data_IF_322442615418
#
_entry.id   IF_322442615418
#
_cell.length_a   1.000
_cell.length_b   1.000
_cell.length_c   1.000
_cell.angle_alpha   90.00
_cell.angle_beta   90.00
_cell.angle_gamma   90.00
#
_symmetry.space_group_name_H-M   'P 1'
#
loop_
_entity.id
_entity.type
_entity.pdbx_description
1 polymer ?
#
# COMPACT_ATOMS: atom_id res chain seq x y z
N UNK A 1 -27.07 -9.11 27.68
CA UNK A 1 -26.60 -8.09 27.26
C UNK A 1 -24.93 -8.08 26.97
N UNK A 2 -24.03 -8.61 28.29
CA UNK A 2 -23.02 -8.59 28.28
C UNK A 2 -22.04 -9.30 26.71
N UNK A 3 -22.64 -10.58 26.64
CA UNK A 3 -22.20 -11.32 25.61
C UNK A 3 -22.15 -10.73 24.16
N UNK A 4 -23.40 -10.10 23.92
CA UNK A 4 -23.67 -9.07 22.69
C UNK A 4 -22.51 -8.10 22.26
N UNK A 5 -22.45 -7.41 23.54
CA UNK A 5 -21.64 -6.19 23.63
C UNK A 5 -19.91 -6.85 23.27
N UNK A 6 -19.62 -7.50 24.12
CA UNK A 6 -18.22 -8.17 24.39
C UNK A 6 -18.26 -9.11 22.39
N UNK A 7 -18.76 -9.83 21.99
CA UNK A 7 -18.96 -10.05 20.26
C UNK A 7 -18.82 -8.80 19.89
N UNK A 8 -19.53 -7.59 19.53
CA UNK A 8 -19.84 -6.56 19.15
C UNK A 8 -18.37 -6.06 18.91
N UNK A 9 -17.37 -6.06 20.12
CA UNK A 9 -16.05 -4.96 20.34
C UNK A 9 -15.33 -6.20 19.42
N UNK A 10 -15.31 -6.98 19.97
CA UNK A 10 -14.12 -8.24 18.89
C UNK A 10 -14.44 -7.95 17.50
N UNK A 11 -15.65 -7.98 16.97
CA UNK A 11 -16.13 -7.84 15.49
C UNK A 11 -15.14 -5.92 14.94
N UNK A 12 -15.58 -5.30 15.99
CA UNK A 12 -14.75 -4.10 15.44
C UNK A 12 -13.35 -4.26 15.65
N UNK A 13 -13.08 -4.60 16.42
CA UNK A 13 -11.37 -4.36 16.49
C UNK A 13 -10.54 -5.75 15.52
N UNK A 14 -11.00 -6.70 15.11
CA UNK A 14 -10.91 -8.04 14.01
C UNK A 14 -11.13 -7.07 12.93
N UNK A 15 -12.10 -6.34 12.34
CA UNK A 15 -12.47 -5.64 11.34
C UNK A 15 -10.81 -4.35 11.30
N UNK A 16 -11.34 -3.89 12.12
CA UNK A 16 -9.70 -2.44 11.74
C UNK A 16 -8.06 -3.31 11.68
N UNK A 17 -7.97 -4.80 12.13
CA UNK A 17 -7.05 -5.39 12.60
C UNK A 17 -6.67 -5.94 11.07
N UNK A 18 -7.80 -6.20 10.52
CA UNK A 18 -8.14 -7.27 8.73
C UNK A 18 -7.78 -5.69 7.85
N UNK A 19 -8.24 -4.91 7.90
CA UNK A 19 -8.72 -3.07 7.30
C UNK A 19 -7.06 -2.88 7.26
N UNK A 20 -6.34 -2.63 8.54
CA UNK A 20 -5.15 -1.77 8.72
C UNK A 20 -3.79 -2.39 8.17
N UNK A 21 -3.72 -3.69 8.74
CA UNK A 21 -2.30 -4.88 8.72
C UNK A 21 -2.26 -5.03 7.59
N UNK A 22 -3.23 -5.63 6.39
CA UNK A 22 -2.87 -5.98 5.11
C UNK A 22 -2.07 -4.98 4.09
N UNK A 23 -2.36 -3.49 4.32
CA UNK A 23 -2.01 -2.41 3.60
C UNK A 23 -0.70 -1.93 4.29
N UNK A 24 -0.34 -2.00 5.29
CA UNK A 24 0.81 -1.79 5.89
C UNK A 24 1.90 -3.03 5.88
N UNK A 25 1.42 -4.22 5.44
CA UNK A 25 2.45 -5.00 5.40
C UNK A 25 2.77 -4.87 3.50
N UNK A 26 2.05 -4.93 2.74
CA UNK A 26 2.12 -4.30 1.42
C UNK A 26 3.12 -3.49 0.92
N UNK A 27 2.45 -2.09 1.61
CA UNK A 27 3.28 -1.23 1.66
C UNK A 27 4.81 -0.97 1.87
N UNK A 28 4.92 -1.69 2.81
CA UNK A 28 6.51 -2.24 3.90
C UNK A 28 7.28 -3.07 2.73
N UNK A 29 6.71 -4.00 2.68
CA UNK A 29 7.23 -4.80 1.37
C UNK A 29 7.16 -4.62 0.04
N UNK A 30 6.19 -3.26 -0.60
CA UNK A 30 7.34 -2.78 -1.81
C UNK A 30 8.05 -1.84 -1.63
N UNK A 31 8.18 -1.16 -0.51
CA UNK A 31 9.41 -0.09 -0.10
C UNK A 31 10.60 -1.03 -0.27
N UNK A 32 10.74 -2.21 1.05
CA UNK A 32 11.69 -2.73 0.76
C UNK A 32 12.32 -4.12 -0.89
N UNK A 33 10.95 -4.30 -1.49
CA UNK A 33 11.27 -4.90 -2.85
C UNK A 33 12.22 -3.25 -3.62
N UNK A 34 11.87 -2.26 -3.73
CA UNK A 34 12.45 -1.35 -4.31
C UNK A 34 14.04 -1.21 -3.64
N UNK A 35 13.89 -1.26 -3.06
CA UNK A 35 15.18 -0.79 -1.89
C UNK A 35 16.17 -2.12 -2.21
N UNK A 36 15.88 -3.50 -2.63
CA UNK A 36 16.42 -4.63 -2.89
C UNK A 36 16.78 -4.48 -4.35
N UNK A 37 16.22 -4.09 -5.04
CA UNK A 37 16.28 -3.57 -6.41
C UNK A 37 17.11 -2.64 -6.77
N UNK A 38 17.18 -1.87 -6.29
CA UNK A 38 18.26 -0.46 -6.29
C UNK A 38 19.28 -1.01 -6.19
N UNK A 39 19.60 -1.46 -4.92
CA UNK A 39 20.58 -1.83 -4.31
C UNK A 39 21.79 -2.84 -5.58
N UNK A 40 20.59 -3.96 -6.29
CA UNK A 40 21.61 -4.68 -7.24
C UNK A 40 21.47 -4.01 -8.42
N UNK A 41 21.08 -2.61 -8.55
CA UNK A 41 21.14 -2.17 -9.58
C UNK A 41 20.54 -2.77 -11.33
N UNK A 42 19.54 -3.65 -10.86
CA UNK A 42 18.87 -4.43 -11.93
C UNK A 42 17.60 -3.92 -12.58
N UNK A 43 17.67 -2.24 -12.42
CA UNK A 43 16.51 -1.75 -12.99
C UNK A 43 16.97 -0.74 -13.53
N UNK A 44 16.22 -0.13 -14.38
CA UNK A 44 16.49 1.31 -15.12
C UNK A 44 16.00 1.74 -14.19
N UNK A 45 16.43 2.79 -13.30
CA UNK A 45 15.81 3.64 -11.47
C UNK A 45 15.20 4.57 -12.31
N UNK A 46 15.27 4.96 -13.54
CA UNK A 46 14.00 5.90 -14.02
C UNK A 46 12.76 5.65 -14.31
N UNK A 47 12.49 4.66 -14.41
CA UNK A 47 11.05 3.38 -14.10
C UNK A 47 10.47 3.11 -13.28
N UNK A 48 11.53 2.32 -12.18
CA UNK A 48 11.03 3.03 -10.63
C UNK A 48 10.80 3.76 -10.06
N UNK A 49 11.58 5.02 -10.17
CA UNK A 49 11.38 6.15 -9.74
C UNK A 49 10.08 7.05 -10.14
N UNK A 50 10.02 6.86 -11.49
CA UNK A 50 8.32 7.15 -12.16
C UNK A 50 7.11 6.42 -11.79
N UNK A 51 7.33 5.12 -11.33
CA UNK A 51 6.29 4.62 -11.14
C UNK A 51 6.05 5.13 -9.11
N UNK A 52 7.33 5.32 -8.71
CA UNK A 52 6.98 5.56 -7.01
C UNK A 52 6.56 7.02 -7.33
N UNK A 53 6.91 8.32 -7.69
CA UNK A 53 6.42 9.29 -7.81
C UNK A 53 5.08 9.32 -8.89
N UNK A 54 4.53 8.97 -9.46
CA UNK A 54 3.11 8.37 -10.15
C UNK A 54 1.93 7.89 -8.96
N UNK A 55 2.80 7.16 -7.77
CA UNK A 55 2.34 6.96 -6.79
C UNK A 55 1.72 7.83 -6.00
N UNK A 56 2.76 7.96 -5.44
CA UNK A 56 3.06 9.38 -4.48
C UNK A 56 1.79 10.00 -4.91
N UNK A 57 1.37 10.89 -6.65
CA UNK A 57 0.75 11.90 -6.31
C UNK A 57 -0.56 11.20 -6.49
N UNK A 58 -0.60 9.76 -6.62
CA UNK A 58 -2.25 9.05 -6.39
C UNK A 58 -2.65 9.67 -5.51
N UNK A 59 -1.71 9.30 -4.35
CA UNK A 59 -1.89 9.30 -2.78
C UNK A 59 -2.45 10.36 -2.53
N UNK A 60 -1.53 11.72 -2.96
CA UNK A 60 -1.81 12.85 -2.63
C UNK A 60 -3.19 13.69 -2.94
N UNK A 61 -3.02 13.28 -4.03
CA UNK A 61 -4.80 13.51 -4.49
C UNK A 61 -5.98 12.91 -3.91
N UNK A 62 -5.83 11.60 -3.51
CA UNK A 62 -6.39 10.90 -2.39
C UNK A 62 -6.79 11.60 -1.25
N UNK A 63 -5.47 12.14 -0.85
CA UNK A 63 -5.73 12.51 0.11
C UNK A 63 -6.43 14.17 0.43
N UNK A 64 -6.29 14.98 -0.77
CA UNK A 64 -6.59 15.94 -1.27
C UNK A 64 -8.09 16.11 -0.90
N UNK A 65 -8.61 15.07 -1.77
CA UNK A 65 -9.76 15.25 -2.23
C UNK A 65 -10.71 14.29 -0.73
N UNK A 66 -9.74 13.31 -0.04
CA UNK A 66 -10.42 13.14 1.35
C UNK A 66 -11.10 14.17 2.26
N UNK A 67 -9.43 15.39 2.31
CA UNK A 67 -9.08 16.34 3.12
C UNK A 67 -10.58 17.68 2.85
N UNK A 68 -10.57 17.52 1.83
CA UNK A 68 -11.70 18.58 1.16
C UNK A 68 -13.47 18.02 1.58
N UNK A 69 -13.41 16.63 1.12
CA UNK A 69 -14.74 15.68 1.35
C UNK A 69 -15.05 15.70 3.31
N UNK A 70 -14.21 16.01 3.72
CA UNK A 70 -13.86 15.78 5.31
C UNK A 70 -14.10 17.08 5.85
N UNK A 71 -14.22 17.83 5.02
CA UNK A 71 -14.68 19.65 5.54
C UNK A 71 -16.31 19.68 5.02
N UNK A 72 -17.07 18.85 4.24
CA UNK A 72 -18.55 18.62 4.20
C UNK A 72 -18.98 17.61 5.04
N UNK A 73 -18.73 16.62 5.17
CA UNK A 73 -18.82 15.55 5.72
C UNK A 73 -18.25 15.06 6.77
N UNK A 74 -18.73 14.47 8.20
CA UNK A 74 -17.71 13.90 9.66
C UNK A 74 -17.50 13.14 9.12
N UNK A 75 -16.34 12.97 8.72
CA UNK A 75 -15.89 11.26 8.73
C UNK A 75 -14.46 11.54 7.27
N UNK A 76 -13.27 11.26 8.00
CA UNK A 76 -12.34 10.67 6.79
C UNK A 76 -12.60 8.95 7.03
N UNK A 77 -12.83 8.78 6.11
CA UNK A 77 -12.79 7.47 5.71
C UNK A 77 -11.38 6.75 5.34
N UNK A 78 -10.57 7.01 6.67
CA UNK A 78 -8.93 6.26 6.48
C UNK A 78 -8.81 4.76 6.05
N UNK A 79 -9.95 4.16 5.97
CA UNK A 79 -9.72 2.77 5.77
C UNK A 79 -9.48 3.34 4.09
N UNK A 80 -10.43 3.69 3.24
CA UNK A 80 -10.22 3.56 2.10
C UNK A 80 -9.02 3.91 1.09
N UNK A 81 -8.66 5.25 2.22
CA UNK A 81 -6.80 5.75 2.25
C UNK A 81 -6.46 4.58 1.77
N UNK A 82 -6.04 3.88 2.98
CA UNK A 82 -5.33 2.60 2.99
C UNK A 82 -5.29 1.48 1.67
N UNK A 83 -6.29 1.21 1.62
CA UNK A 83 -7.11 0.26 0.28
C UNK A 83 -6.31 0.74 -0.89
N UNK A 84 -6.53 2.63 -1.20
CA UNK A 84 -6.42 3.02 -2.32
C UNK A 84 -4.79 2.78 -2.24
N UNK A 85 -3.70 3.27 -1.43
CA UNK A 85 -2.30 3.14 -1.04
C UNK A 85 -1.77 1.22 -1.43
N UNK A 86 -2.47 0.92 -0.89
CA UNK A 86 -2.40 -0.83 -0.87
C UNK A 86 -2.57 -1.60 -2.57
N UNK A 87 -3.45 -1.11 -2.87
CA UNK A 87 -3.71 -0.88 -3.94
C UNK A 87 -2.89 -1.02 -5.30
N UNK A 88 -2.23 0.66 -5.15
CA UNK A 88 -1.52 1.20 -6.01
C UNK A 88 0.16 0.67 -5.85
N UNK A 89 0.15 0.30 -4.59
CA UNK A 89 1.48 -0.48 -3.98
C UNK A 89 1.70 -2.07 -4.62
N UNK A 90 0.57 -2.32 -4.76
CA UNK A 90 0.64 -4.24 -5.49
C UNK A 90 0.29 -3.56 -6.65
N UNK A 91 -0.04 -2.81 -7.59
CA UNK A 91 0.30 -2.73 -8.88
C UNK A 91 1.83 -2.62 -9.20
N UNK A 92 2.73 -1.69 -8.49
CA UNK A 92 4.09 -1.34 -8.25
C UNK A 92 5.02 -2.62 -8.31
N UNK A 93 4.72 -3.63 -7.03
CA UNK A 93 5.30 -4.40 -6.52
C UNK A 93 6.24 -5.39 -7.81
N UNK A 94 5.05 -6.01 -8.76
CA UNK A 94 5.59 -6.70 -9.78
C UNK A 94 6.93 -6.06 -10.73
N UNK A 95 6.42 -4.92 -10.66
CA UNK A 95 7.83 -4.02 -11.33
C UNK A 95 9.32 -4.54 -11.23
N UNK A 96 9.16 -4.18 -9.67
CA UNK A 96 10.15 -5.00 -8.36
C UNK A 96 10.41 -6.07 -9.13
N UNK A 97 9.63 -6.77 -8.63
CA UNK A 97 10.21 -8.14 -8.49
C UNK A 97 10.52 -9.31 -10.00
N UNK A 98 9.72 -8.75 -10.88
CA UNK A 98 9.90 -9.78 -12.62
C UNK A 98 11.65 -9.63 -12.77
N UNK A 99 12.38 -8.11 -12.72
CA UNK A 99 13.45 -8.15 -13.21
C UNK A 99 14.74 -8.74 -12.16
N UNK A 100 13.71 -9.09 -10.78
CA UNK A 100 14.68 -9.17 -9.64
C UNK A 100 14.68 -11.00 -10.20
N UNK A 101 13.55 -11.42 -10.23
CA UNK A 101 13.31 -13.26 -10.90
C UNK A 101 13.75 -13.07 -12.20
N UNK A 102 14.11 -12.42 -13.38
CA UNK A 102 14.90 -12.62 -14.31
C UNK A 102 17.03 -12.46 -14.05
N UNK A 103 16.89 -11.83 -12.95
CA UNK A 103 18.54 -11.55 -12.63
C UNK A 103 18.88 -13.21 -11.92
N UNK A 104 17.85 -13.68 -11.50
CA UNK A 104 18.11 -14.90 -10.98
C UNK A 104 18.28 -15.99 -11.90
N UNK A 105 17.60 -15.91 -13.00
CA UNK A 105 17.63 -16.99 -14.19
C UNK A 105 18.60 -16.75 -15.08
N UNK A 106 19.47 -15.51 -15.55
CA UNK A 106 20.49 -15.07 -15.88
C UNK A 106 21.99 -15.96 -15.34
N UNK A 107 22.07 -15.88 -14.11
CA UNK A 107 23.28 -16.89 -13.52
C UNK A 107 23.22 -17.84 -13.28
N UNK A 108 22.35 -18.99 -14.08
CA UNK A 108 22.81 -20.47 -14.34
C UNK A 108 22.82 -20.49 -15.82
#
# INVERSE_FOLDING_TARGET
>A
GSTLFRNSILYHYLSIVLLVLPPQLICVGTIVAYVVACRRQLISQTGSIGALVLWLCSLAGTLIWMLERSQYHHGVNWGLLLLCASLGALILAPFATIPLALSWNRHR
#
